data_IF_000292201816
#
_entry.id   IF_000292201816
#
_cell.length_a   1.000
_cell.length_b   1.000
_cell.length_c   1.000
_cell.angle_alpha   90.00
_cell.angle_beta   90.00
_cell.angle_gamma   90.00
#
_symmetry.space_group_name_H-M   'P 1'
#
loop_
_entity.id
_entity.type
_entity.pdbx_description
1 polymer ?
#
# COMPACT_ATOMS: atom_id res chain seq x y z
N UNK A 1 -9.68 22.24 -2.31
CA UNK A 1 -8.44 21.95 -3.37
C UNK A 1 -8.89 21.07 -4.83
N UNK A 2 -9.13 22.23 -5.91
CA UNK A 2 -9.71 21.76 -7.13
C UNK A 2 -9.22 20.29 -7.56
N UNK A 3 -9.54 19.44 -8.32
CA UNK A 3 -9.37 18.57 -8.79
C UNK A 3 -8.95 18.79 -10.44
N UNK A 4 -8.55 17.85 -11.29
CA UNK A 4 -7.74 18.57 -12.54
C UNK A 4 -9.37 18.63 -13.35
N UNK A 5 -10.61 19.11 -13.05
CA UNK A 5 -11.62 18.79 -13.79
C UNK A 5 -12.64 20.08 -13.17
N UNK A 6 -12.26 20.91 -12.10
CA UNK A 6 -13.00 22.48 -11.67
C UNK A 6 -13.72 22.02 -10.53
N UNK A 7 -13.56 20.52 -10.19
CA UNK A 7 -14.94 19.86 -8.72
C UNK A 7 -14.18 20.08 -8.26
N UNK A 8 -14.79 20.67 -6.76
CA UNK A 8 -14.36 20.83 -5.56
C UNK A 8 -14.80 20.06 -4.65
N UNK A 9 -13.46 19.28 -3.98
CA UNK A 9 -13.07 18.07 -3.02
C UNK A 9 -13.21 19.03 -1.02
N UNK A 10 -14.14 18.50 -1.03
CA UNK A 10 -14.37 18.42 0.21
C UNK A 10 -14.34 17.19 1.24
N UNK A 11 -13.95 17.07 2.64
CA UNK A 11 -13.77 16.55 3.51
C UNK A 11 -15.37 15.76 4.24
N UNK A 12 -15.83 14.52 3.98
CA UNK A 12 -17.57 14.55 4.46
C UNK A 12 -16.85 14.82 6.06
N UNK A 13 -16.00 14.36 6.69
CA UNK A 13 -15.89 14.62 8.15
C UNK A 13 -14.99 15.90 8.80
N UNK A 14 -15.96 16.59 9.61
CA UNK A 14 -15.11 18.11 9.84
C UNK A 14 -13.38 17.54 10.94
N UNK A 15 -13.66 16.26 10.92
CA UNK A 15 -11.93 15.54 11.58
C UNK A 15 -11.24 15.16 11.16
N UNK A 16 -10.32 15.24 10.90
CA UNK A 16 -9.53 14.80 9.89
C UNK A 16 -9.56 13.53 10.09
N UNK A 17 -10.28 12.41 9.24
CA UNK A 17 -10.23 10.48 9.41
C UNK A 17 -8.52 10.49 8.39
N UNK A 18 -7.78 10.40 9.15
CA UNK A 18 -6.39 10.10 8.69
C UNK A 18 -6.39 8.75 9.37
N UNK A 19 -5.67 7.93 8.09
CA UNK A 19 -5.39 6.15 8.61
C UNK A 19 -4.36 6.38 8.72
N UNK A 20 -3.48 6.04 10.15
CA UNK A 20 -2.42 6.42 11.06
C UNK A 20 -1.34 5.79 10.18
N UNK A 21 -1.95 4.46 10.08
CA UNK A 21 -1.02 3.18 9.49
C UNK A 21 -0.24 3.48 8.01
N UNK A 22 -0.78 4.39 7.10
CA UNK A 22 -0.86 4.58 5.62
C UNK A 22 0.35 5.75 6.06
N UNK A 23 -0.09 6.36 6.83
CA UNK A 23 0.70 7.85 7.52
C UNK A 23 2.32 7.32 7.82
N UNK A 24 2.23 6.31 7.70
CA UNK A 24 3.84 5.38 8.20
C UNK A 24 5.04 4.90 6.79
N UNK A 25 4.02 5.38 5.94
CA UNK A 25 4.79 5.22 4.29
C UNK A 25 5.39 6.37 3.93
N UNK A 26 6.29 6.79 4.38
CA UNK A 26 6.83 8.14 3.75
C UNK A 26 8.23 7.84 3.05
N UNK A 27 8.51 9.18 2.51
CA UNK A 27 9.48 9.76 2.03
C UNK A 27 10.61 9.10 2.20
N UNK A 28 11.69 9.60 3.26
CA UNK A 28 12.59 9.10 4.38
C UNK A 28 12.78 7.32 4.34
N UNK A 29 11.66 6.86 4.46
CA UNK A 29 11.68 5.29 4.51
C UNK A 29 11.73 4.32 2.95
N UNK A 30 10.96 5.26 2.23
CA UNK A 30 10.88 4.87 0.78
C UNK A 30 12.30 5.06 0.21
N UNK A 31 13.26 6.12 0.23
CA UNK A 31 14.02 6.31 -0.14
C UNK A 31 15.20 5.25 0.84
N UNK A 32 15.47 5.08 1.96
CA UNK A 32 16.21 3.97 2.33
C UNK A 32 15.97 2.48 2.30
N UNK A 33 14.91 2.29 1.69
CA UNK A 33 14.08 1.19 1.04
C UNK A 33 14.95 0.98 -0.52
N UNK A 34 14.86 1.81 -0.97
CA UNK A 34 15.37 1.67 -2.15
C UNK A 34 16.98 1.83 -1.96
N UNK A 35 17.66 2.90 -1.33
CA UNK A 35 19.02 2.53 -1.41
C UNK A 35 19.35 1.27 -0.89
N UNK A 36 18.83 0.48 -0.03
CA UNK A 36 19.64 -0.04 0.55
C UNK A 36 19.44 -1.56 -0.55
N UNK A 37 18.15 -1.69 -1.46
CA UNK A 37 18.04 -2.49 -2.51
C UNK A 37 19.29 -1.85 -3.76
N UNK A 38 19.94 -1.01 -3.91
CA UNK A 38 20.67 -0.32 -4.83
C UNK A 38 21.95 -1.19 -4.61
N UNK A 39 22.21 -1.08 -2.91
CA UNK A 39 23.66 -1.33 -2.41
C UNK A 39 23.26 -3.09 -2.18
N UNK A 40 22.48 -3.80 -2.92
CA UNK A 40 22.36 -5.37 -2.60
C UNK A 40 22.01 -5.83 -1.45
N UNK A 41 21.86 -4.69 -0.12
CA UNK A 41 20.98 -4.96 1.30
C UNK A 41 19.35 -5.22 0.74
N UNK A 42 18.81 -6.33 0.80
CA UNK A 42 17.28 -6.61 1.34
C UNK A 42 16.84 -6.52 2.06
N UNK A 43 15.95 -5.38 2.97
CA UNK A 43 15.38 -5.03 4.09
C UNK A 43 13.71 -5.10 3.93
N UNK A 44 13.03 -5.58 4.80
CA UNK A 44 12.09 -5.79 4.94
C UNK A 44 10.80 -6.77 3.81
N UNK A 45 11.42 -7.75 3.86
CA UNK A 45 11.45 -9.35 2.85
C UNK A 45 10.33 -9.31 3.23
N UNK A 46 8.91 -9.29 2.37
CA UNK A 46 7.80 -9.63 2.53
C UNK A 46 7.83 -10.98 2.39
N UNK A 47 7.49 -12.33 3.34
CA UNK A 47 7.49 -13.55 3.32
C UNK A 47 6.66 -13.91 3.99
N UNK A 48 5.69 -14.71 2.95
CA UNK A 48 4.63 -15.76 3.78
C UNK A 48 4.48 -17.19 3.92
N UNK A 49 4.45 -17.31 4.71
CA UNK A 49 4.21 -19.41 4.63
C UNK A 49 3.30 -20.27 3.71
N UNK A 50 3.97 -21.08 3.58
CA UNK A 50 3.51 -22.16 2.15
C UNK A 50 1.99 -22.42 2.32
N UNK A 51 1.27 -22.56 3.66
CA UNK A 51 0.12 -22.80 4.03
C UNK A 51 -0.83 -21.48 3.76
N UNK A 52 -0.65 -20.38 4.08
CA UNK A 52 -1.65 -19.03 4.18
C UNK A 52 -0.97 -18.64 2.66
N UNK A 53 0.03 -18.61 2.42
CA UNK A 53 0.11 -18.21 0.92
C UNK A 53 -0.62 -18.79 -0.52
N UNK A 54 -0.64 -20.76 -0.14
CA UNK A 54 -1.43 -21.48 -1.05
C UNK A 54 -2.92 -21.46 -1.17
N UNK A 55 -3.44 -20.70 0.11
CA UNK A 55 -4.69 -20.56 0.28
C UNK A 55 -5.33 -19.23 0.09
N UNK A 56 -4.62 -18.01 0.71
CA UNK A 56 -4.32 -16.61 0.13
C UNK A 56 -4.54 -16.49 -1.58
N UNK A 57 -3.78 -17.37 -2.13
CA UNK A 57 -3.74 -17.23 -3.12
C UNK A 57 -5.03 -17.81 -3.96
N UNK A 58 -5.26 -18.81 -3.79
CA UNK A 58 -6.26 -19.49 -4.53
C UNK A 58 -7.90 -18.57 -4.67
N UNK A 59 -8.08 -17.89 -3.28
CA UNK A 59 -9.06 -17.05 -3.06
C UNK A 59 -8.88 -16.00 -3.83
N UNK A 60 -7.75 -15.04 -4.25
CA UNK A 60 -7.59 -14.11 -4.96
C UNK A 60 -7.92 -14.43 -6.13
N UNK A 61 -7.46 -15.40 -6.91
CA UNK A 61 -7.31 -16.01 -8.34
C UNK A 61 -9.36 -15.95 -8.35
N UNK A 62 -9.89 -16.86 -7.97
CA UNK A 62 -10.94 -16.68 -7.24
C UNK A 62 -11.89 -15.26 -7.48
N UNK A 63 -11.53 -14.86 -7.04
CA UNK A 63 -11.93 -13.19 -7.14
C UNK A 63 -11.76 -12.88 -7.97
N UNK A 64 -10.72 -12.31 -8.99
CA UNK A 64 -9.86 -11.86 -10.25
C UNK A 64 -10.56 -12.92 -11.40
N UNK A 65 -11.20 -14.15 -11.31
CA UNK A 65 -11.28 -14.73 -12.34
C UNK A 65 -12.97 -13.91 -12.78
N UNK A 66 -13.54 -13.57 -11.68
CA UNK A 66 -14.90 -13.32 -11.97
C UNK A 66 -15.23 -12.08 -13.06
N UNK A 67 -16.11 -11.69 -13.71
CA UNK A 67 -16.10 -10.89 -14.67
C UNK A 67 -16.68 -9.46 -14.32
#
# INVERSE_FOLDING_TARGET
>A
RFASEDKEIVFLDKTVCFCSTMNRIDLPHLVWTLESLAEGKLVNRIEVDPETEKYAKLALERMLALP
#
